data_IF_958375008034
#
_entry.id   IF_958375008034
#
_cell.length_a   1.000
_cell.length_b   1.000
_cell.length_c   1.000
_cell.angle_alpha   90.00
_cell.angle_beta   90.00
_cell.angle_gamma   90.00
#
_symmetry.space_group_name_H-M   'P 1'
#
loop_
_entity.id
_entity.type
_entity.pdbx_description
1 polymer ?
#
# COMPACT_ATOMS: atom_id res chain seq x y z
N UNK A 1 -22.95 -2.23 -13.94
CA UNK A 1 -24.64 -1.72 -12.83
C UNK A 1 -23.89 -1.28 -11.50
N UNK A 2 -24.02 0.19 -10.89
CA UNK A 2 -23.55 0.16 -9.71
C UNK A 2 -23.82 -0.73 -8.62
N UNK A 3 -23.32 -1.11 -8.14
CA UNK A 3 -24.17 -2.57 -6.85
C UNK A 3 -24.71 -1.79 -6.04
N UNK A 4 -25.68 -2.20 -5.38
CA UNK A 4 -25.75 -1.49 -3.71
C UNK A 4 -25.07 -1.59 -3.10
N UNK A 5 -24.66 -0.56 -2.23
CA UNK A 5 -24.05 -0.30 -0.87
C UNK A 5 -24.32 -0.32 0.16
N UNK A 6 -26.20 -0.68 0.12
CA UNK A 6 -26.60 -1.37 1.78
C UNK A 6 -26.24 -2.17 2.00
N UNK A 7 -25.75 -2.80 1.63
CA UNK A 7 -25.02 -4.43 2.62
C UNK A 7 -23.08 -3.89 3.15
N UNK A 8 -22.94 -2.59 2.61
CA UNK A 8 -21.95 -2.34 3.14
C UNK A 8 -22.09 -0.96 4.41
N UNK A 9 -23.17 0.21 3.51
CA UNK A 9 -23.13 0.99 4.44
C UNK A 9 -24.54 1.72 4.95
N UNK A 10 -24.81 1.33 5.74
CA UNK A 10 -26.33 1.87 6.73
C UNK A 10 -26.85 3.09 5.67
N UNK A 11 -27.84 2.79 5.23
CA UNK A 11 -29.12 3.68 4.98
C UNK A 11 -29.11 5.03 5.63
N UNK A 12 -28.26 6.02 4.62
CA UNK A 12 -28.34 7.32 5.40
C UNK A 12 -27.34 8.12 6.36
N UNK A 13 -26.69 7.26 6.36
CA UNK A 13 -24.85 7.44 6.57
C UNK A 13 -24.28 8.65 6.07
N UNK A 14 -23.79 9.57 6.83
CA UNK A 14 -22.95 10.47 6.25
C UNK A 14 -21.56 9.99 7.02
N UNK A 15 -20.98 11.03 5.98
CA UNK A 15 -19.33 11.04 6.08
C UNK A 15 -18.88 11.71 7.47
N UNK A 16 -18.13 11.67 8.68
CA UNK A 16 -17.58 12.02 9.76
C UNK A 16 -16.08 12.41 9.34
N UNK A 17 -16.13 13.78 9.76
CA UNK A 17 -14.35 14.01 9.73
C UNK A 17 -13.96 13.86 11.17
N UNK A 18 -13.46 12.56 11.41
CA UNK A 18 -12.29 12.47 11.72
C UNK A 18 -11.35 13.01 12.75
N UNK A 19 -10.54 14.00 11.79
CA UNK A 19 -9.29 14.53 12.22
C UNK A 19 -9.43 15.98 10.83
N UNK A 20 -8.38 16.89 11.67
CA UNK A 20 -7.75 17.85 10.40
C UNK A 20 -6.54 18.13 10.65
N UNK A 21 -6.17 19.09 10.14
CA UNK A 21 -4.48 19.46 10.36
C UNK A 21 -3.38 18.87 9.30
N UNK A 22 -3.60 18.35 8.68
CA UNK A 22 -2.57 17.39 7.86
C UNK A 22 -3.04 18.18 6.21
N UNK A 23 -1.86 17.70 5.59
CA UNK A 23 -1.64 18.54 4.39
C UNK A 23 -1.97 17.57 3.17
N UNK A 24 -1.89 16.11 3.56
CA UNK A 24 -1.55 14.98 2.47
C UNK A 24 -1.73 13.83 3.28
N UNK A 25 -2.80 12.87 3.15
CA UNK A 25 -3.29 11.93 4.76
C UNK A 25 -3.54 10.76 3.39
N UNK A 26 -2.71 9.73 3.89
CA UNK A 26 -2.53 8.36 2.72
C UNK A 26 -3.06 6.90 4.09
N UNK A 27 -2.68 6.26 3.30
CA UNK A 27 -2.02 4.68 3.78
C UNK A 27 -3.26 4.29 5.17
N UNK A 28 -4.91 4.79 5.09
CA UNK A 28 -5.51 4.12 6.31
C UNK A 28 -6.03 2.91 6.11
N UNK A 29 -5.33 2.38 7.54
CA UNK A 29 -5.63 1.19 7.88
C UNK A 29 -6.22 1.28 9.55
N UNK A 30 -7.26 -0.03 9.27
CA UNK A 30 -7.99 0.06 11.14
C UNK A 30 -7.27 -1.46 11.28
N UNK A 31 -6.74 -1.32 12.85
CA UNK A 31 -6.57 -2.21 13.52
C UNK A 31 -7.14 -1.96 14.54
N UNK A 32 -7.65 -3.02 15.45
CA UNK A 32 -7.33 -3.24 17.09
C UNK A 32 -8.04 -2.02 17.82
N UNK A 33 -9.40 -0.81 17.10
CA UNK A 33 -9.74 0.41 17.39
C UNK A 33 -8.82 1.20 17.29
N UNK A 34 -7.68 1.30 16.29
CA UNK A 34 -7.17 1.94 15.89
C UNK A 34 -6.85 2.51 14.53
N UNK A 35 -7.12 3.72 14.01
CA UNK A 35 -6.97 4.15 12.76
C UNK A 35 -5.45 4.45 12.72
N UNK A 36 -4.72 3.87 11.52
CA UNK A 36 -3.32 3.93 11.62
C UNK A 36 -3.51 5.07 10.07
N UNK A 37 -2.40 5.98 9.81
CA UNK A 37 -2.92 6.70 8.91
C UNK A 37 -0.98 7.45 8.04
N UNK A 38 -0.63 7.80 7.37
CA UNK A 38 0.04 8.69 7.06
C UNK A 38 0.39 10.36 6.75
N UNK A 39 0.31 11.08 7.13
CA UNK A 39 0.94 12.41 6.58
C UNK A 39 2.12 12.39 5.63
N UNK A 40 1.93 12.11 3.96
CA UNK A 40 3.56 12.13 3.15
C UNK A 40 4.26 13.45 3.32
N UNK A 41 3.16 14.40 3.70
CA UNK A 41 3.95 16.11 3.60
C UNK A 41 4.37 16.61 4.98
N UNK A 42 3.59 15.78 6.03
CA UNK A 42 4.83 15.93 7.44
C UNK A 42 5.69 15.26 7.75
N UNK A 43 5.59 13.99 7.23
CA UNK A 43 6.46 13.07 6.87
C UNK A 43 6.30 12.27 8.18
N UNK A 44 5.16 11.95 8.55
CA UNK A 44 4.88 11.49 9.99
C UNK A 44 3.94 10.11 9.43
N UNK A 45 3.82 9.17 10.56
CA UNK A 45 2.87 8.04 10.65
C UNK A 45 1.99 8.38 12.29
N UNK A 46 0.82 8.59 11.84
CA UNK A 46 -0.13 8.96 13.07
C UNK A 46 -0.95 6.97 13.34
N UNK A 47 -1.46 7.28 14.55
CA UNK A 47 -2.56 6.53 14.74
C UNK A 47 -4.02 7.22 15.60
N UNK A 48 -5.11 7.01 15.46
CA UNK A 48 -5.76 7.76 16.69
C UNK A 48 -7.35 6.54 16.81
N UNK A 49 -8.18 6.40 17.77
CA UNK A 49 -9.08 6.42 18.07
C UNK A 49 -10.26 7.00 17.89
N UNK A 50 -11.57 6.66 17.18
CA UNK A 50 -12.85 6.91 17.13
C UNK A 50 -12.80 8.42 18.33
N UNK A 51 -13.01 9.78 18.20
CA UNK A 51 -13.13 10.71 18.98
C UNK A 51 -11.88 10.75 19.95
N UNK A 52 -10.97 10.13 19.34
CA UNK A 52 -9.79 10.62 20.29
C UNK A 52 -8.70 11.49 19.39
N UNK A 53 -7.34 11.96 20.23
CA UNK A 53 -6.46 12.91 19.70
C UNK A 53 -5.76 11.68 19.07
N UNK A 54 -4.86 12.65 17.52
CA UNK A 54 -4.17 11.69 17.15
C UNK A 54 -2.99 11.64 17.47
N UNK A 55 -2.23 10.68 17.88
CA UNK A 55 -0.79 10.50 18.27
C UNK A 55 -0.04 9.98 16.83
N UNK A 56 1.17 10.78 17.14
CA UNK A 56 2.34 10.17 16.23
C UNK A 56 3.60 9.18 16.56
N UNK A 57 3.23 8.06 16.28
CA UNK A 57 4.00 7.18 16.34
C UNK A 57 5.27 6.91 15.62
N UNK A 58 5.38 7.85 14.54
CA UNK A 58 6.67 7.66 13.81
C UNK A 58 7.00 9.17 13.00
N UNK A 59 8.32 9.55 13.27
CA UNK A 59 8.43 10.54 12.67
C UNK A 59 9.51 10.27 11.18
N UNK A 60 10.02 10.96 10.22
CA UNK A 60 10.76 10.90 9.20
C UNK A 60 10.77 9.41 8.71
N UNK A 61 9.23 9.37 8.30
CA UNK A 61 8.66 8.11 7.47
C UNK A 61 9.48 8.20 6.19
N UNK A 62 10.25 8.60 5.55
CA UNK A 62 10.52 8.90 3.85
C UNK A 62 9.92 8.72 3.00
N UNK A 63 8.88 9.79 3.54
CA UNK A 63 7.25 9.97 2.48
C UNK A 63 6.91 8.95 2.59
N UNK A 64 5.89 8.02 3.72
CA UNK A 64 5.75 7.11 3.34
C UNK A 64 3.74 7.59 3.27
N UNK A 65 3.66 6.08 2.69
CA UNK A 65 2.33 6.21 1.85
C UNK A 65 1.47 5.27 2.11
N UNK A 66 1.27 3.91 1.25
CA UNK A 66 0.75 2.98 1.96
C UNK A 66 1.03 2.41 2.88
N UNK A 67 0.01 1.93 3.99
CA UNK A 67 0.31 0.88 4.70
C UNK A 67 -0.96 -0.03 4.69
N UNK A 68 -0.42 -1.32 5.35
CA UNK A 68 -1.15 -2.85 5.91
C UNK A 68 -0.74 -3.19 6.94
N UNK A 69 -1.31 -4.12 8.05
CA UNK A 69 -0.70 -4.84 8.61
C UNK A 69 -0.37 -6.00 8.72
N UNK A 70 0.90 -6.70 8.69
CA UNK A 70 0.75 -8.43 8.79
C UNK A 70 0.19 -9.19 9.66
N UNK A 71 0.55 -10.33 9.52
CA UNK A 71 -0.39 -11.32 10.57
C UNK A 71 0.66 -11.66 11.74
N UNK A 72 1.19 -10.62 12.18
CA UNK A 72 2.21 -10.64 13.58
C UNK A 72 1.88 -9.20 14.09
N UNK A 73 0.71 -8.30 13.66
CA UNK A 73 0.31 -6.93 13.93
C UNK A 73 0.97 -6.37 13.66
N UNK A 74 2.38 -6.62 12.78
CA UNK A 74 2.61 -5.49 12.36
C UNK A 74 2.67 -4.89 11.32
N UNK A 75 2.85 -2.74 11.56
CA UNK A 75 2.58 -2.22 9.93
C UNK A 75 3.50 -2.37 9.40
N UNK A 76 3.11 -2.44 7.88
CA UNK A 76 4.17 -2.73 6.81
C UNK A 76 4.28 -1.19 6.20
N UNK A 77 5.03 -0.81 5.71
CA UNK A 77 4.84 0.40 5.15
C UNK A 77 5.59 0.63 3.72
N UNK A 78 5.25 1.43 2.56
CA UNK A 78 6.00 1.28 1.79
C UNK A 78 6.39 3.12 1.79
N UNK A 79 7.55 3.54 1.26
CA UNK A 79 8.93 4.98 2.42
C UNK A 79 9.22 5.21 0.67
N UNK A 80 8.09 6.24 0.14
CA UNK A 80 8.59 6.39 -1.06
C UNK A 80 9.95 6.87 -1.31
N UNK A 81 10.37 8.24 -0.85
CA UNK A 81 11.29 8.86 -1.01
C UNK A 81 12.93 8.11 -0.32
N UNK A 82 12.59 7.16 0.42
CA UNK A 82 13.63 6.30 0.71
C UNK A 82 13.70 5.27 -0.41
N UNK A 83 13.05 5.03 -1.07
CA UNK A 83 12.43 3.23 -2.19
C UNK A 83 12.75 2.60 -1.30
N UNK A 84 11.92 2.09 -0.73
CA UNK A 84 11.58 0.96 0.25
C UNK A 84 10.33 0.14 0.81
N UNK A 85 10.47 -0.80 1.17
CA UNK A 85 9.34 -1.07 1.96
C UNK A 85 9.94 -1.28 3.55
N UNK A 86 9.34 -1.27 4.66
CA UNK A 86 9.62 -1.71 5.87
C UNK A 86 8.65 -2.15 7.13
N UNK A 87 9.26 -2.69 7.58
CA UNK A 87 8.02 -3.17 8.73
C UNK A 87 8.53 -2.22 10.01
N UNK A 88 7.35 -2.22 10.74
CA UNK A 88 7.53 -2.14 12.55
C UNK A 88 6.65 -2.45 12.96
N UNK A 89 6.70 -2.34 14.51
CA UNK A 89 5.40 -2.60 15.33
C UNK A 89 4.40 -1.70 15.46
N UNK A 90 3.21 -2.09 15.49
CA UNK A 90 2.33 -0.63 15.14
C UNK A 90 2.22 0.06 16.63
N UNK A 91 2.95 0.36 17.57
CA UNK A 91 3.42 1.05 18.47
C UNK A 91 4.57 1.75 18.34
N UNK A 92 5.12 1.97 17.16
CA UNK A 92 6.81 2.07 16.44
C UNK A 92 7.58 1.27 17.20
N UNK A 93 8.96 1.75 17.28
CA UNK A 93 10.10 1.01 18.22
C UNK A 93 11.32 0.34 15.62
N UNK A 94 11.70 -0.16 16.60
CA UNK A 94 12.78 -0.79 15.43
C UNK A 94 12.28 -1.21 13.68
N UNK A 95 12.63 -0.44 12.81
CA UNK A 95 12.10 -0.26 11.49
C UNK A 95 12.96 -0.96 10.73
N UNK A 96 12.38 -2.42 10.36
CA UNK A 96 13.18 -2.92 9.92
C UNK A 96 12.82 -2.91 8.19
N UNK A 97 13.92 -3.43 7.01
CA UNK A 97 13.63 -3.07 5.51
C UNK A 97 13.24 -4.42 5.08
N UNK A 98 12.10 -4.69 4.31
CA UNK A 98 11.46 -6.10 4.06
C UNK A 98 11.96 -5.95 2.21
N UNK A 99 12.28 -4.54 1.55
CA UNK A 99 12.60 -4.67 0.60
C UNK A 99 13.03 -2.91 -0.44
N UNK A 100 14.37 -3.36 -0.79
CA UNK A 100 14.45 -1.95 -0.87
C UNK A 100 14.80 -2.53 -2.62
N UNK A 101 15.16 -3.56 -3.25
CA UNK A 101 15.71 -3.99 -4.39
C UNK A 101 15.08 -4.75 -5.10
N UNK A 102 14.86 -4.66 -6.14
CA UNK A 102 14.78 -6.27 -7.44
C UNK A 102 15.94 -6.32 -8.53
N UNK A 103 16.44 -7.73 -8.16
CA UNK A 103 17.15 -8.50 -9.40
C UNK A 103 18.49 -6.95 -9.18
N UNK A 104 18.70 -6.88 -7.71
CA UNK A 104 19.99 -5.89 -7.29
C UNK A 104 19.91 -4.65 -8.12
N UNK A 105 18.53 -4.05 -8.29
CA UNK A 105 18.17 -2.98 -9.03
C UNK A 105 17.40 -1.77 -7.66
N UNK A 106 17.48 -0.96 -7.72
CA UNK A 106 16.54 -0.19 -6.65
C UNK A 106 15.16 -0.04 -7.04
N UNK A 107 14.20 -0.36 -6.25
CA UNK A 107 12.98 0.01 -6.47
C UNK A 107 12.87 1.75 -6.83
N UNK A 108 11.79 2.09 -7.46
CA UNK A 108 11.06 3.48 -7.27
C UNK A 108 10.89 4.16 -6.73
N UNK A 109 9.67 4.04 -5.97
CA UNK A 109 9.05 4.95 -4.74
C UNK A 109 7.62 4.34 -4.37
N UNK A 110 8.20 2.74 -3.69
CA UNK A 110 6.88 2.00 -3.43
C UNK A 110 5.86 3.18 -2.85
N UNK A 111 5.02 2.87 -3.46
CA UNK A 111 3.37 3.70 -3.18
C UNK A 111 2.14 2.96 -2.60
N UNK A 112 2.03 1.76 -2.42
CA UNK A 112 0.85 1.09 -1.60
C UNK A 112 1.48 -0.37 -1.48
N UNK A 113 0.40 -1.09 -0.46
CA UNK A 113 1.17 -2.04 -0.02
C UNK A 113 -0.24 -2.69 0.85
N UNK A 114 -0.62 -4.62 0.00
CA UNK A 114 -1.05 -5.16 1.16
C UNK A 114 -0.59 -6.77 0.82
N UNK A 115 -1.01 -7.24 2.33
CA UNK A 115 -0.77 -8.42 3.04
C UNK A 115 -1.67 -9.78 2.81
N UNK A 116 -1.51 -10.64 2.49
CA UNK A 116 -2.38 -11.83 2.73
C UNK A 116 -2.01 -12.70 4.03
N UNK A 117 -3.15 -13.92 4.01
CA UNK A 117 -2.94 -14.28 5.91
C UNK A 117 -1.99 -15.27 5.43
N UNK A 118 -1.03 -15.37 4.42
CA UNK A 118 -0.27 -16.48 3.89
C UNK A 118 0.90 -15.95 4.31
N UNK A 119 1.38 -14.59 4.51
CA UNK A 119 1.96 -13.62 4.64
C UNK A 119 3.68 -13.59 3.51
N UNK A 120 2.37 -13.65 2.11
CA UNK A 120 2.68 -12.68 0.96
C UNK A 120 2.23 -11.32 1.00
N UNK A 121 2.89 -10.62 0.49
CA UNK A 121 3.04 -9.21 0.77
C UNK A 121 2.97 -8.60 -1.07
N UNK A 122 2.39 -7.62 -1.35
CA UNK A 122 2.03 -7.03 -2.45
C UNK A 122 2.52 -5.71 -2.62
N UNK A 123 3.18 -5.15 -3.50
CA UNK A 123 3.31 -3.62 -3.22
C UNK A 123 3.13 -3.23 -4.98
N UNK A 124 2.97 -1.87 -4.91
CA UNK A 124 3.19 -1.32 -5.78
C UNK A 124 4.25 -0.30 -6.28
N UNK A 125 5.31 0.13 -7.00
CA UNK A 125 6.80 0.42 -7.47
C UNK A 125 6.58 2.08 -8.08
N UNK A 126 5.13 2.86 -8.61
CA UNK A 126 5.85 3.93 -9.50
C UNK A 126 6.63 4.75 -9.01
N UNK A 127 7.43 5.60 -10.38
CA UNK A 127 8.26 6.48 -10.35
C UNK A 127 8.34 7.74 -9.70
N UNK A 128 7.33 8.33 -8.85
CA UNK A 128 6.54 9.68 -8.11
C UNK A 128 7.92 10.27 -7.41
N UNK A 129 8.64 9.97 -6.73
CA UNK A 129 9.69 10.31 -6.03
C UNK A 129 11.12 10.21 -6.70
N UNK A 130 11.17 9.62 -7.26
CA UNK A 130 12.59 9.08 -8.54
C UNK A 130 12.27 10.47 -9.81
N UNK A 131 13.39 11.21 -9.86
CA UNK A 131 13.92 11.91 -10.47
C UNK A 131 14.55 11.04 -12.09
N UNK A 132 13.64 11.28 -13.41
CA UNK A 132 14.63 10.09 -14.55
C UNK A 132 15.67 9.98 -14.59
N UNK A 133 16.91 10.57 -13.95
CA UNK A 133 18.09 10.02 -14.44
C UNK A 133 18.94 9.90 -12.78
N UNK A 134 17.53 8.98 -12.26
CA UNK A 134 18.36 8.55 -10.83
C UNK A 134 17.38 6.95 -11.08
N UNK A 135 16.22 6.58 -11.94
CA UNK A 135 15.65 5.24 -11.79
C UNK A 135 16.67 4.41 -12.21
N UNK A 136 16.76 2.98 -12.04
CA UNK A 136 17.10 2.06 -12.16
C UNK A 136 16.66 1.13 -13.13
N UNK A 137 15.06 1.43 -12.73
CA UNK A 137 14.00 0.44 -13.16
C UNK A 137 13.44 1.11 -14.64
N UNK A 138 13.32 0.60 -15.73
CA UNK A 138 12.66 1.77 -16.83
C UNK A 138 10.72 1.80 -16.78
N UNK A 139 10.81 0.68 -15.78
CA UNK A 139 8.95 0.80 -16.03
C UNK A 139 8.57 0.64 -14.15
N UNK A 140 7.72 0.97 -14.22
CA UNK A 140 6.68 0.99 -12.83
C UNK A 140 6.23 -0.46 -12.72
N UNK A 141 5.97 -1.30 -11.67
CA UNK A 141 6.27 -2.31 -10.85
C UNK A 141 5.12 -2.88 -10.35
N UNK A 142 4.40 -3.76 -10.22
CA UNK A 142 3.73 -4.69 -9.28
C UNK A 142 4.55 -6.03 -8.76
N UNK A 143 4.65 -5.75 -7.28
CA UNK A 143 5.81 -7.01 -6.82
C UNK A 143 4.99 -7.35 -5.81
N UNK A 144 5.67 -8.50 -5.69
CA UNK A 144 5.21 -10.07 -4.45
C UNK A 144 6.53 -9.66 -3.75
N UNK A 145 6.82 -10.11 -2.23
CA UNK A 145 7.79 -10.62 -1.27
C UNK A 145 6.87 -11.89 -1.24
N UNK A 146 7.04 -12.74 -1.24
CA UNK A 146 7.06 -14.05 -0.79
C UNK A 146 7.65 -14.46 0.80
N UNK A 147 6.66 -15.59 1.88
CA UNK A 147 6.64 -15.26 3.18
C UNK A 147 8.05 -16.06 3.24
N UNK A 148 9.29 -16.09 2.33
CA UNK A 148 10.57 -16.77 2.64
C UNK A 148 11.39 -15.39 2.57
N UNK A 149 11.15 -13.93 1.72
CA UNK A 149 11.50 -12.80 1.89
C UNK A 149 12.22 -12.20 0.46
N UNK A 150 11.64 -13.18 -0.73
CA UNK A 150 11.93 -12.72 -1.94
C UNK A 150 11.12 -12.26 -2.41
N UNK A 151 12.09 -11.21 -3.77
CA UNK A 151 11.02 -10.46 -4.34
C UNK A 151 10.54 -10.34 -5.67
N UNK A 152 9.60 -11.08 -5.84
CA UNK A 152 9.12 -10.98 -7.60
C UNK A 152 8.67 -10.00 -8.05
N UNK A 153 8.92 -9.62 -9.66
CA UNK A 153 7.87 -9.06 -9.95
C UNK A 153 6.83 -9.47 -11.12
N UNK A 154 5.70 -9.60 -10.87
CA UNK A 154 4.38 -9.47 -11.22
C UNK A 154 3.84 -9.27 -12.25
N UNK A 155 3.87 -7.98 -12.36
CA UNK A 155 3.65 -7.08 -13.72
C UNK A 155 4.23 -5.70 -13.58
N UNK A 156 4.75 -5.37 -15.03
CA UNK A 156 5.07 -4.01 -15.65
C UNK A 156 4.23 -3.29 -16.49
N UNK A 157 3.13 -4.08 -17.07
CA UNK A 157 2.29 -3.14 -17.89
C UNK A 157 1.36 -2.12 -17.52
N UNK A 158 1.52 -1.64 -15.84
CA UNK A 158 0.49 -0.42 -15.43
C UNK A 158 1.67 0.71 -15.69
N UNK A 159 1.04 2.07 -16.20
CA UNK A 159 1.87 3.29 -16.45
C UNK A 159 2.46 3.98 -15.37
N UNK A 160 1.77 3.88 -13.88
CA UNK A 160 1.83 4.55 -12.84
C UNK A 160 0.49 3.42 -11.77
N UNK A 161 0.87 2.75 -11.46
CA UNK A 161 0.05 1.31 -10.27
C UNK A 161 0.38 2.04 -9.16
N UNK A 162 -0.71 2.15 -8.16
CA UNK A 162 -0.87 2.99 -6.95
C UNK A 162 -2.06 1.55 -6.24
N UNK A 163 -3.02 2.40 -6.18
CA UNK A 163 -3.51 1.30 -4.84
C UNK A 163 -4.28 0.00 -4.86
N UNK A 164 -3.89 -0.53 -4.14
CA UNK A 164 -4.18 -2.00 -4.12
C UNK A 164 -5.00 -2.87 -2.84
N UNK A 165 -5.84 -3.64 -3.35
CA UNK A 165 -6.70 -4.58 -2.97
C UNK A 165 -6.89 -6.15 -3.35
N UNK A 166 -7.11 -7.09 -1.97
CA UNK A 166 -7.54 -8.49 -2.92
C UNK A 166 -8.79 -8.45 -2.59
N UNK A 167 -9.62 -9.72 -3.74
CA UNK A 167 -10.87 -9.81 -3.26
C UNK A 167 -11.05 -10.50 -1.67
N UNK A 168 -12.56 -10.27 -1.31
CA UNK A 168 -12.46 -11.10 -0.06
C UNK A 168 -11.76 -12.63 0.21
N UNK A 169 -11.88 -13.26 -0.99
CA UNK A 169 -11.47 -14.64 -0.81
C UNK A 169 -9.74 -14.55 -1.23
N UNK A 170 -9.42 -13.76 -1.43
CA UNK A 170 -7.74 -13.70 -1.95
C UNK A 170 -7.27 -13.84 -3.21
N UNK A 171 -8.40 -14.52 -3.78
CA UNK A 171 -8.46 -15.35 -5.04
C UNK A 171 -7.87 -14.02 -6.36
N UNK A 172 -8.39 -12.63 -6.31
CA UNK A 172 -7.96 -11.66 -7.25
C UNK A 172 -7.17 -10.29 -6.59
N UNK A 173 -6.55 -9.82 -7.31
CA UNK A 173 -5.79 -8.94 -7.22
C UNK A 173 -6.41 -7.57 -8.05
N UNK A 174 -6.91 -6.78 -7.36
CA UNK A 174 -7.32 -5.77 -8.31
C UNK A 174 -5.86 -4.42 -7.86
N UNK A 175 -5.21 -3.52 -8.99
CA UNK A 175 -4.16 -2.56 -8.87
C UNK A 175 -4.98 -1.09 -9.55
N UNK A 176 -5.22 -0.13 -9.14
CA UNK A 176 -6.16 0.93 -9.60
C UNK A 176 -4.26 1.81 -10.46
N UNK A 177 -4.70 2.06 -11.69
CA UNK A 177 -3.32 3.18 -12.31
C UNK A 177 -4.21 4.61 -12.67
N UNK A 178 -3.30 5.42 -12.04
CA UNK A 178 -3.19 6.53 -11.50
C UNK A 178 -3.03 7.71 -12.85
N UNK A 179 -3.73 8.82 -12.59
CA UNK A 179 -3.01 9.91 -13.48
C UNK A 179 -3.91 10.25 -15.09
N UNK A 180 -3.20 10.31 -16.43
CA UNK A 180 -3.67 10.34 -17.22
C UNK A 180 -4.69 9.57 -18.08
N UNK A 181 -4.88 8.20 -17.91
CA UNK A 181 -5.75 7.20 -17.90
C UNK A 181 -5.75 6.57 -16.39
N UNK A 182 -7.24 7.08 -15.90
CA UNK A 182 -7.34 6.36 -14.57
C UNK A 182 -7.96 4.84 -15.21
N UNK A 183 -7.38 3.85 -14.54
CA UNK A 183 -8.21 2.46 -14.78
C UNK A 183 -7.87 1.27 -13.63
N UNK A 184 -8.58 0.05 -13.49
CA UNK A 184 -8.28 -0.88 -12.56
C UNK A 184 -8.04 -2.06 -13.03
N UNK A 185 -6.81 -2.74 -13.06
CA UNK A 185 -6.32 -4.35 -13.43
C UNK A 185 -7.00 -5.00 -12.33
N UNK A 186 -7.32 -6.22 -12.80
CA UNK A 186 -7.71 -7.41 -12.21
C UNK A 186 -6.84 -8.46 -12.26
N UNK A 187 -6.11 -9.17 -11.16
CA UNK A 187 -4.90 -10.21 -11.64
C UNK A 187 -5.69 -11.50 -11.10
N UNK A 188 -5.72 -12.80 -11.36
CA UNK A 188 -5.61 -13.71 -10.86
C UNK A 188 -4.78 -13.98 -9.26
N UNK A 189 -4.77 -14.32 -8.63
CA UNK A 189 -3.79 -14.87 -7.59
C UNK A 189 -3.61 -16.58 -7.44
N UNK A 190 -2.70 -16.65 -7.70
CA UNK A 190 -1.92 -18.53 -7.93
C UNK A 190 -2.10 -18.96 -6.06
N UNK A 191 -2.65 -19.88 -6.27
CA UNK A 191 -1.97 -21.01 -5.05
C UNK A 191 -0.59 -20.64 -3.88
N UNK A 192 0.48 -20.33 -5.04
CA UNK A 192 1.75 -19.68 -4.34
C UNK A 192 2.00 -18.26 -4.32
N UNK A 193 0.90 -17.87 -4.25
CA UNK A 193 0.47 -16.00 -4.37
C UNK A 193 1.36 -15.29 -5.67
N UNK A 194 1.55 -16.07 -6.54
CA UNK A 194 2.43 -15.39 -8.32
C UNK A 194 0.64 -14.70 -8.66
N UNK A 195 0.98 -13.94 -9.59
CA UNK A 195 -0.38 -13.11 -10.59
C UNK A 195 -0.31 -14.14 -11.69
N UNK A 196 -1.83 -14.40 -12.30
CA UNK A 196 -1.82 -14.89 -13.37
C UNK A 196 -1.84 -13.59 -13.94
N UNK A 197 -2.33 -13.60 -15.82
CA UNK A 197 -2.40 -12.77 -16.19
C UNK A 197 -3.44 -11.75 -16.19
N UNK A 198 -2.94 -10.29 -15.94
CA UNK A 198 -4.21 -9.06 -15.98
C UNK A 198 -4.96 -8.99 -16.87
N UNK A 199 -6.30 -8.60 -16.82
CA UNK A 199 -7.28 -7.87 -17.20
C UNK A 199 -7.75 -6.45 -16.84
N UNK A 200 -8.17 -5.68 -17.64
CA UNK A 200 -8.83 -4.72 -17.63
C UNK A 200 -9.96 -4.61 -16.86
N UNK A 201 -10.47 -4.36 -15.85
CA UNK A 201 -11.61 -4.42 -14.89
C UNK A 201 -12.35 -3.59 -14.96
N UNK A 202 -11.73 -2.10 -14.72
CA UNK A 202 -12.82 -0.61 -15.23
C UNK A 202 -11.49 0.32 -15.92
#
# INVERSE_FOLDING_TARGET
MAGDLSSIVEPGAEFEQMATGYVFTEGPVWDSGYLYFVDIRQNILLRMQPGGEPEIIRRETGSGDGLTMDNNGNLLMCEGSHRRLTRTHKDGGRVEVIAEKWNKLRLNSPNDVIARPDGTVYFTDPPWAVAPERRQLDFAGVYRISPDGEVHLEADENEMPNGLALSPDGSKLYVSNTRQNPYMNVYPVNSDGSLGKGERFA
#
